data_IF_161384142204
#
_entry.id   IF_161384142204
#
_cell.length_a   1.000
_cell.length_b   1.000
_cell.length_c   1.000
_cell.angle_alpha   90.00
_cell.angle_beta   90.00
_cell.angle_gamma   90.00
#
_symmetry.space_group_name_H-M   'P 1'
#
loop_
_entity.id
_entity.type
_entity.pdbx_description
1 polymer ?
#
# COMPACT_ATOMS: atom_id res chain seq x y z
N UNK A 1 34.35 12.87 -7.35
CA UNK A 1 34.10 12.44 -6.32
C UNK A 1 33.05 13.95 -6.47
N UNK A 2 31.60 13.63 -6.83
CA UNK A 2 29.88 14.29 -6.56
C UNK A 2 29.71 13.92 -5.62
N UNK A 3 29.81 15.14 -4.27
CA UNK A 3 29.10 14.66 -3.48
C UNK A 3 27.81 14.88 -3.95
N UNK A 4 27.08 13.21 -3.71
CA UNK A 4 25.55 13.43 -3.55
C UNK A 4 24.87 14.27 -2.22
N UNK A 5 24.23 15.22 -2.43
CA UNK A 5 23.49 15.76 -1.41
C UNK A 5 22.62 14.31 -1.23
N UNK A 6 22.96 14.38 0.02
CA UNK A 6 21.36 12.98 0.79
C UNK A 6 20.11 13.71 0.34
N UNK A 7 19.55 12.12 -0.04
CA UNK A 7 17.72 12.99 -0.41
C UNK A 7 17.22 13.96 1.23
N UNK A 8 17.01 14.60 0.75
CA UNK A 8 16.71 15.58 1.31
C UNK A 8 16.69 15.31 3.19
N UNK A 9 17.79 15.66 3.83
CA UNK A 9 17.55 15.26 5.24
C UNK A 9 16.25 15.39 5.59
N UNK A 10 15.57 15.03 5.56
CA UNK A 10 13.86 15.19 6.53
C UNK A 10 14.67 14.33 7.81
N UNK A 11 13.66 15.23 8.82
CA UNK A 11 13.86 14.91 10.20
C UNK A 11 13.39 13.82 10.82
N UNK A 12 12.53 13.06 9.41
CA UNK A 12 12.18 11.84 9.34
C UNK A 12 12.58 10.68 9.72
N UNK A 13 14.16 10.58 9.08
CA UNK A 13 15.25 9.86 9.29
C UNK A 13 15.88 9.91 10.42
N UNK A 14 16.55 11.09 11.36
CA UNK A 14 17.06 11.30 11.95
C UNK A 14 16.78 10.57 13.17
N UNK A 15 15.24 10.44 13.41
CA UNK A 15 14.76 9.77 14.63
C UNK A 15 14.85 7.93 14.29
N UNK A 16 15.15 6.97 13.11
CA UNK A 16 15.19 5.74 13.26
C UNK A 16 16.22 5.55 12.97
N UNK A 17 16.63 4.45 14.27
CA UNK A 17 17.90 3.71 14.88
C UNK A 17 18.09 2.59 13.84
N UNK A 18 19.42 3.20 13.46
CA UNK A 18 20.17 1.78 12.48
C UNK A 18 21.37 1.11 12.87
N UNK A 19 21.35 0.07 13.27
CA UNK A 19 22.90 -0.61 13.52
C UNK A 19 23.54 -0.91 12.46
N UNK A 20 24.04 -0.30 11.77
CA UNK A 20 24.91 0.32 10.49
C UNK A 20 25.52 1.65 10.27
N UNK A 21 25.95 1.53 9.40
CA UNK A 21 27.04 3.31 9.17
C UNK A 21 26.79 3.61 7.78
N UNK A 22 26.49 4.76 7.83
CA UNK A 22 26.44 5.25 6.33
C UNK A 22 27.54 5.04 5.58
N UNK A 23 28.59 4.54 5.78
CA UNK A 23 29.91 3.82 5.30
C UNK A 23 29.51 2.46 4.48
N UNK A 24 28.78 2.04 5.02
CA UNK A 24 28.04 0.33 5.25
C UNK A 24 26.86 0.55 3.97
N UNK A 25 25.82 1.88 3.68
CA UNK A 25 25.57 1.57 3.23
C UNK A 25 25.83 2.16 1.62
N UNK A 26 26.98 3.21 1.93
CA UNK A 26 27.75 3.79 0.55
C UNK A 26 28.63 2.16 -0.11
N UNK A 27 29.31 1.10 0.51
CA UNK A 27 29.99 0.20 0.36
C UNK A 27 28.41 -1.14 -0.69
N UNK A 28 27.42 -1.15 0.09
CA UNK A 28 26.48 -2.23 -0.46
C UNK A 28 25.50 -1.34 -1.79
N UNK A 29 25.78 -0.35 -1.69
CA UNK A 29 25.10 0.51 -2.99
C UNK A 29 25.15 0.52 -4.17
N UNK A 30 26.97 -0.33 -4.46
CA UNK A 30 27.06 -0.71 -5.72
C UNK A 30 27.97 0.69 -6.17
N UNK A 31 28.85 0.42 -7.32
CA UNK A 31 29.13 1.65 -8.29
C UNK A 31 28.05 2.80 -9.01
N UNK A 32 27.37 2.24 -9.31
CA UNK A 32 26.13 2.73 -10.07
C UNK A 32 24.64 2.95 -9.18
N UNK A 33 23.99 4.08 -9.62
CA UNK A 33 22.87 4.28 -8.63
C UNK A 33 21.62 4.09 -9.90
N UNK A 34 20.39 3.06 -9.25
CA UNK A 34 19.13 3.26 -10.10
C UNK A 34 18.33 4.22 -9.45
N UNK A 35 17.47 4.73 -10.10
CA UNK A 35 16.51 5.33 -9.43
C UNK A 35 15.08 5.65 -9.10
N UNK A 36 14.97 5.23 -8.61
CA UNK A 36 13.44 4.61 -7.83
C UNK A 36 12.01 5.70 -8.11
N UNK A 37 12.23 6.35 -9.34
CA UNK A 37 10.88 7.65 -8.84
C UNK A 37 9.81 7.46 -8.27
N UNK A 38 9.23 6.51 -8.41
CA UNK A 38 7.75 5.91 -8.33
C UNK A 38 7.39 6.04 -6.82
N UNK A 39 8.66 5.31 -6.01
CA UNK A 39 9.19 4.98 -4.56
C UNK A 39 9.29 5.94 -4.19
N UNK A 40 10.35 7.12 -4.92
CA UNK A 40 10.17 8.14 -4.03
C UNK A 40 9.89 8.84 -3.84
N UNK A 41 8.84 9.75 -5.02
CA UNK A 41 7.42 10.66 -4.87
C UNK A 41 6.89 9.69 -4.05
N UNK A 42 6.23 8.64 -4.17
CA UNK A 42 5.39 8.33 -3.41
C UNK A 42 5.65 8.18 -2.43
N UNK A 43 6.56 7.91 -1.41
CA UNK A 43 7.31 7.57 0.19
C UNK A 43 7.21 9.20 0.49
N UNK A 44 7.61 10.12 0.24
CA UNK A 44 7.23 11.61 0.18
C UNK A 44 6.29 12.06 0.43
N UNK A 45 5.17 11.69 -0.94
CA UNK A 45 3.93 11.84 -0.60
C UNK A 45 2.97 11.68 0.64
N UNK A 46 3.57 9.99 1.02
CA UNK A 46 2.74 9.21 1.64
C UNK A 46 3.54 9.74 3.35
N UNK A 47 4.71 10.31 3.80
CA UNK A 47 5.02 10.64 4.75
C UNK A 47 4.20 12.55 4.69
N UNK A 48 4.25 12.94 4.01
CA UNK A 48 3.47 14.37 3.94
C UNK A 48 2.05 13.77 4.35
N UNK A 49 1.48 12.91 3.88
CA UNK A 49 -0.28 12.85 3.99
C UNK A 49 0.09 12.59 6.09
N UNK A 50 0.71 11.69 5.92
CA UNK A 50 0.99 11.35 8.01
C UNK A 50 1.18 11.92 8.92
N UNK A 51 2.01 13.18 7.89
CA UNK A 51 2.16 14.28 8.54
C UNK A 51 0.60 15.58 8.69
N UNK A 52 0.71 15.74 8.14
CA UNK A 52 -0.72 16.76 7.08
C UNK A 52 -2.18 16.50 7.82
N UNK A 53 -2.31 15.11 7.27
CA UNK A 53 -4.13 14.88 7.19
C UNK A 53 -4.00 14.33 8.67
N UNK A 54 -5.77 14.13 9.08
CA UNK A 54 -5.98 13.92 10.50
C UNK A 54 -5.67 12.67 10.89
N UNK A 55 -5.93 11.86 9.44
CA UNK A 55 -5.46 10.10 9.36
C UNK A 55 -5.16 10.03 7.47
N UNK A 56 -4.58 8.58 7.04
CA UNK A 56 -5.06 8.23 5.95
C UNK A 56 -5.74 7.38 6.10
N UNK A 57 -6.96 7.57 5.32
CA UNK A 57 -7.76 6.14 5.32
C UNK A 57 -7.55 5.42 3.88
N UNK A 58 -7.24 4.29 4.05
CA UNK A 58 -6.96 3.47 2.87
C UNK A 58 -8.07 2.11 2.53
N UNK A 59 -7.92 1.70 1.38
CA UNK A 59 -8.85 0.35 1.18
C UNK A 59 -7.98 -0.60 0.50
N UNK A 60 -8.03 -1.71 0.87
CA UNK A 60 -7.30 -2.94 0.00
C UNK A 60 -7.61 -3.10 -1.32
N UNK A 61 -7.12 -2.78 -2.32
CA UNK A 61 -6.74 -2.82 -3.66
C UNK A 61 -6.76 -3.87 -3.92
N UNK A 62 -7.75 -4.71 -5.36
CA UNK A 62 -6.66 -6.20 -5.47
C UNK A 62 -6.07 -5.83 -7.20
N UNK A 63 -7.16 -4.88 -7.89
CA UNK A 63 -6.72 -4.73 -9.21
C UNK A 63 -6.15 -3.20 -9.61
N UNK A 64 -5.58 -3.28 -10.48
CA UNK A 64 -5.46 -1.93 -11.24
C UNK A 64 -6.32 -0.76 -11.46
N UNK A 65 -7.77 -1.51 -11.65
CA UNK A 65 -8.82 -0.66 -12.34
C UNK A 65 -9.56 -0.30 -10.60
N UNK A 66 -9.06 -1.23 -9.62
CA UNK A 66 -9.42 -0.68 -8.42
C UNK A 66 -9.52 0.39 -7.89
N UNK A 67 -7.54 0.22 -7.61
CA UNK A 67 -7.08 1.64 -7.24
C UNK A 67 -7.20 2.80 -7.89
N UNK A 68 -7.34 2.70 -9.16
CA UNK A 68 -8.16 4.16 -10.48
C UNK A 68 -9.12 4.36 -9.92
N UNK A 69 -10.44 3.50 -9.58
CA UNK A 69 -11.75 4.41 -9.08
C UNK A 69 -11.22 4.72 -7.71
N UNK A 70 -10.24 4.31 -6.94
CA UNK A 70 -10.14 4.77 -5.10
C UNK A 70 -9.45 6.15 -4.98
N UNK A 71 -8.96 6.32 -6.49
CA UNK A 71 -8.11 7.80 -6.45
C UNK A 71 -9.27 8.39 -7.25
N UNK A 72 -10.05 8.06 -7.71
CA UNK A 72 -11.07 8.96 -8.77
C UNK A 72 -11.78 9.29 -8.08
N UNK A 73 -12.44 8.25 -6.78
CA UNK A 73 -13.41 8.85 -5.70
C UNK A 73 -12.79 9.25 -4.28
N UNK A 74 -11.22 10.05 -4.62
CA UNK A 74 -10.82 10.74 -3.87
C UNK A 74 -9.70 10.45 -2.64
N UNK A 75 -9.76 9.01 -2.62
CA UNK A 75 -8.74 8.71 -1.54
C UNK A 75 -7.51 9.03 -1.45
N UNK A 76 -6.26 9.03 -1.21
CA UNK A 76 -5.39 9.99 -1.51
C UNK A 76 -4.03 8.92 -1.64
N UNK A 77 -4.07 7.64 -1.07
CA UNK A 77 -3.65 6.10 -1.21
C UNK A 77 -3.80 4.90 -0.63
N UNK A 78 -3.38 3.95 -1.14
CA UNK A 78 -4.00 2.82 -1.66
C UNK A 78 -3.31 1.58 -0.44
N UNK A 79 -3.95 0.45 -0.40
CA UNK A 79 -3.91 -0.39 0.82
C UNK A 79 -3.30 -1.66 0.04
N UNK A 80 -2.30 -2.35 0.02
CA UNK A 80 -2.25 -3.89 -1.00
C UNK A 80 -2.22 -4.81 0.00
N UNK A 81 -3.03 -5.45 0.60
CA UNK A 81 -2.82 -6.56 1.48
C UNK A 81 -2.15 -7.81 0.85
N UNK A 82 -1.54 -8.54 1.38
CA UNK A 82 -1.36 -9.98 1.24
C UNK A 82 -2.05 -11.54 1.23
N UNK A 83 -2.97 -10.40 2.01
CA UNK A 83 -4.17 -11.50 2.20
C UNK A 83 -5.34 -11.78 0.51
N UNK A 84 -5.13 -10.22 0.23
CA UNK A 84 -5.78 -10.71 -1.11
C UNK A 84 -4.69 -11.21 -2.55
N UNK A 85 -3.72 -10.78 -2.38
CA UNK A 85 -2.88 -11.59 -3.13
C UNK A 85 -2.47 -12.84 -3.19
N UNK A 86 -2.90 -13.32 -1.72
CA UNK A 86 -3.00 -14.90 -1.70
C UNK A 86 -3.69 -15.05 -2.21
N UNK A 87 -5.59 -14.96 -1.93
CA UNK A 87 -6.59 -14.83 -2.63
C UNK A 87 -6.94 -15.16 -4.16
N UNK A 88 -6.11 -14.28 -4.67
CA UNK A 88 -6.33 -14.06 -6.23
C UNK A 88 -5.50 -13.27 -6.86
N UNK A 89 -4.17 -13.02 -6.52
CA UNK A 89 -3.46 -12.21 -7.67
C UNK A 89 -1.98 -12.57 -7.17
N UNK A 90 -1.54 -14.06 -6.82
CA UNK A 90 -0.44 -14.37 -6.84
C UNK A 90 0.17 -14.89 -8.12
N UNK A 91 1.75 -14.80 -7.89
CA UNK A 91 2.43 -15.09 -9.13
C UNK A 91 2.14 -16.53 -9.87
N UNK A 92 1.79 -17.34 -8.90
CA UNK A 92 1.79 -18.94 -9.20
C UNK A 92 0.28 -19.28 -9.79
N UNK A 93 -0.61 -18.01 -9.86
CA UNK A 93 -1.90 -18.32 -10.07
C UNK A 93 -2.75 -19.21 -9.60
N UNK A 94 -2.83 -19.73 -8.16
CA UNK A 94 -3.30 -20.42 -7.25
C UNK A 94 -4.26 -19.49 -6.50
N UNK A 95 -5.11 -20.30 -5.33
CA UNK A 95 -5.87 -19.99 -5.02
C UNK A 95 -5.46 -20.53 -3.53
N UNK A 96 -4.75 -19.22 -2.50
CA UNK A 96 -4.44 -19.58 -1.27
C UNK A 96 -4.91 -18.92 -0.17
N UNK A 97 -4.61 -19.30 1.21
CA UNK A 97 -5.32 -19.02 2.05
C UNK A 97 -3.90 -17.80 2.63
N UNK A 98 -4.13 -16.66 3.57
CA UNK A 98 -3.09 -16.03 3.69
C UNK A 98 -1.94 -16.59 4.77
N UNK A 99 -1.32 -17.35 4.26
CA UNK A 99 -0.32 -18.42 5.25
C UNK A 99 0.99 -18.15 4.27
N UNK A 100 1.73 -16.99 3.70
CA UNK A 100 2.49 -17.05 3.13
C UNK A 100 2.96 -18.37 2.15
N UNK A 101 2.14 -19.05 1.44
CA UNK A 101 2.56 -20.13 0.29
C UNK A 101 2.57 -19.85 -1.22
N UNK A 102 2.06 -18.30 -1.36
CA UNK A 102 2.30 -18.00 -2.72
C UNK A 102 4.01 -17.42 -2.59
N UNK A 103 3.98 -17.39 -4.32
CA UNK A 103 5.96 -16.49 -4.61
C UNK A 103 5.97 -15.40 -4.15
N UNK A 104 6.93 -15.21 -3.47
CA UNK A 104 7.40 -14.36 -2.42
C UNK A 104 7.46 -12.54 -3.66
N UNK A 105 7.41 -13.00 -5.26
CA UNK A 105 7.42 -11.83 -5.68
C UNK A 105 5.63 -11.26 -6.37
N UNK A 106 4.68 -11.73 -5.59
CA UNK A 106 3.62 -11.86 -6.08
C UNK A 106 3.21 -10.21 -5.28
N UNK A 107 3.97 -9.88 -4.29
CA UNK A 107 3.22 -8.38 -4.18
C UNK A 107 3.84 -7.58 -4.69
N UNK A 108 5.44 -7.52 -4.76
CA UNK A 108 5.57 -6.72 -6.00
C UNK A 108 5.03 -6.68 -6.80
N UNK A 109 4.67 -7.62 -7.59
CA UNK A 109 3.94 -7.76 -9.02
C UNK A 109 3.02 -6.90 -8.80
N UNK A 110 1.91 -7.14 -8.14
CA UNK A 110 0.94 -6.41 -7.35
C UNK A 110 0.98 -4.65 -7.68
N UNK A 111 1.93 -4.13 -6.95
CA UNK A 111 2.38 -3.19 -6.62
C UNK A 111 2.42 -2.65 -8.10
N UNK A 112 3.60 -3.12 -8.71
CA UNK A 112 3.94 -2.64 -10.00
C UNK A 112 2.41 -2.28 -11.28
N UNK A 113 1.62 -3.35 -11.06
CA UNK A 113 0.27 -3.86 -11.53
C UNK A 113 -0.39 -2.16 -11.81
N UNK A 114 -0.38 -2.23 -10.33
CA UNK A 114 -1.40 -1.51 -9.70
C UNK A 114 -1.01 0.47 -10.24
N UNK A 115 0.62 0.35 -9.75
CA UNK A 115 1.44 1.60 -10.79
C UNK A 115 1.14 2.28 -11.86
N UNK A 116 1.40 0.78 -13.06
CA UNK A 116 1.25 0.90 -14.14
C UNK A 116 -0.12 1.72 -14.54
N UNK A 117 -1.31 0.84 -13.94
CA UNK A 117 -2.68 1.52 -13.64
C UNK A 117 -2.91 2.51 -13.75
N UNK A 118 -2.25 3.15 -12.54
CA UNK A 118 -2.44 4.97 -11.96
C UNK A 118 -1.86 6.09 -12.97
N UNK A 119 -0.20 5.55 -13.39
CA UNK A 119 0.52 5.95 -14.70
C UNK A 119 -0.51 5.76 -16.01
N UNK A 120 -1.39 4.88 -16.19
CA UNK A 120 -2.20 5.04 -17.57
C UNK A 120 -2.96 5.84 -17.06
N UNK A 121 -3.44 5.78 -16.18
CA UNK A 121 -4.88 6.83 -15.87
C UNK A 121 -4.25 8.35 -16.24
N UNK A 122 -2.94 8.46 -15.80
CA UNK A 122 -2.77 9.93 -15.42
C UNK A 122 -2.23 9.99 -16.85
N UNK A 123 -1.50 9.69 -17.89
CA UNK A 123 -1.60 9.70 -19.32
C UNK A 123 -2.50 10.08 -19.77
N UNK A 124 -3.58 9.38 -20.04
CA UNK A 124 -4.84 9.07 -20.39
C UNK A 124 -5.41 10.86 -20.32
N UNK A 125 -5.81 11.63 -18.90
CA UNK A 125 -5.85 12.49 -18.22
C UNK A 125 -5.27 13.61 -19.00
N UNK A 126 -3.86 13.50 -18.59
CA UNK A 126 -2.69 14.33 -18.96
C UNK A 126 -2.82 14.98 -20.85
N UNK A 127 -3.14 13.50 -21.72
CA UNK A 127 -3.71 13.95 -23.13
C UNK A 127 -4.73 14.60 -23.49
N UNK A 128 -5.58 14.56 -22.61
CA UNK A 128 -7.17 15.06 -22.57
C UNK A 128 -6.80 16.32 -22.34
N UNK A 129 -5.84 16.92 -21.46
CA UNK A 129 -5.79 18.16 -20.98
C UNK A 129 -6.62 18.47 -19.80
N UNK A 130 -6.52 16.96 -18.90
CA UNK A 130 -7.14 16.68 -17.72
C UNK A 130 -6.55 16.90 -16.17
N UNK A 131 -6.13 17.43 -15.34
CA UNK A 131 -5.08 17.80 -14.75
C UNK A 131 -5.44 17.66 -13.09
N UNK A 132 -7.01 17.63 -13.10
CA UNK A 132 -7.96 17.42 -11.85
C UNK A 132 -7.67 16.72 -11.09
N UNK A 133 -6.83 15.87 -11.58
CA UNK A 133 -6.74 14.71 -10.22
C UNK A 133 -4.97 13.83 -10.53
N UNK A 134 -4.45 13.72 -8.88
CA UNK A 134 -3.04 12.86 -8.88
C UNK A 134 -3.28 11.79 -8.61
N UNK A 135 -3.17 11.06 -9.76
CA UNK A 135 -2.98 9.89 -10.25
C UNK A 135 -1.85 8.99 -9.15
N UNK A 136 -0.70 9.18 -8.80
CA UNK A 136 -0.16 8.97 -8.30
C UNK A 136 -0.03 8.66 -6.69
N UNK A 137 -1.28 7.71 -6.33
CA UNK A 137 -1.18 7.68 -4.89
C UNK A 137 -0.33 6.57 -4.57
N UNK A 138 0.72 6.88 -3.24
CA UNK A 138 1.10 5.79 -2.69
C UNK A 138 0.49 4.93 -2.31
N UNK A 139 1.45 3.46 -2.26
CA UNK A 139 1.06 2.57 -2.42
C UNK A 139 1.79 1.85 -0.96
N UNK A 140 0.77 1.60 0.27
CA UNK A 140 1.57 0.72 1.48
C UNK A 140 1.05 -1.27 1.44
N UNK A 141 2.42 -1.38 1.00
CA UNK A 141 2.43 -2.97 0.53
C UNK A 141 2.49 -4.21 1.67
N UNK A 142 2.07 -5.16 1.67
CA UNK A 142 2.42 -6.49 2.45
C UNK A 142 3.65 -7.27 2.30
N UNK A 143 4.34 -6.84 3.31
CA UNK A 143 5.41 -8.09 3.38
C UNK A 143 5.15 -8.95 3.90
N UNK A 144 4.36 -9.39 4.48
CA UNK A 144 4.48 -10.53 5.43
C UNK A 144 5.15 -10.17 6.15
N UNK A 145 5.61 -11.71 6.76
CA UNK A 145 6.94 -12.55 7.52
C UNK A 145 8.24 -12.07 7.03
N UNK A 146 8.17 -11.70 5.90
CA UNK A 146 9.28 -11.21 5.06
C UNK A 146 10.06 -13.23 4.17
N UNK A 147 8.87 -13.58 3.82
CA UNK A 147 9.24 -15.00 3.36
C UNK A 147 10.62 -15.37 3.93
N UNK A 148 11.19 -15.75 4.87
CA UNK A 148 12.43 -16.29 5.62
C UNK A 148 13.22 -15.42 6.49
N UNK A 149 13.95 -15.54 6.47
CA UNK A 149 15.13 -14.47 7.24
C UNK A 149 15.40 -12.92 6.67
N UNK A 150 16.82 -12.29 7.76
CA UNK A 150 16.83 -10.96 7.32
C UNK A 150 17.34 -11.32 5.96
N UNK A 151 17.68 -11.62 5.38
CA UNK A 151 18.41 -11.79 3.77
C UNK A 151 17.05 -11.78 3.21
N UNK A 152 16.05 -12.53 3.14
CA UNK A 152 14.88 -12.50 2.56
C UNK A 152 14.19 -10.97 2.32
N UNK A 153 13.97 -10.65 3.54
CA UNK A 153 13.69 -9.35 4.04
C UNK A 153 14.31 -8.54 3.47
N UNK A 154 15.58 -8.10 3.37
CA UNK A 154 16.46 -7.46 2.62
C UNK A 154 15.90 -7.06 1.04
N UNK A 155 16.03 -8.11 0.16
CA UNK A 155 15.61 -8.57 -1.13
C UNK A 155 14.52 -8.47 -1.16
N UNK A 156 13.11 -8.91 -0.62
CA UNK A 156 11.88 -8.21 -0.70
C UNK A 156 11.26 -6.69 -0.73
N UNK A 157 12.16 -6.17 0.37
CA UNK A 157 12.09 -4.52 0.67
C UNK A 157 12.83 -3.98 -0.97
N UNK A 158 14.01 -4.48 -1.28
CA UNK A 158 14.61 -3.50 -2.79
C UNK A 158 13.47 -4.21 -4.25
N UNK A 159 12.87 -5.70 -3.64
CA UNK A 159 11.95 -5.83 -5.08
C UNK A 159 10.67 -4.90 -4.79
N UNK A 160 9.82 -4.59 -3.65
CA UNK A 160 8.61 -3.46 -3.12
C UNK A 160 9.18 -2.04 -4.01
N UNK A 161 10.41 -2.02 -3.14
CA UNK A 161 11.12 -0.34 -4.19
C UNK A 161 11.22 -0.32 -5.56
N UNK A 162 11.26 -1.73 -6.37
CA UNK A 162 11.82 -1.48 -7.47
C UNK A 162 10.65 -1.55 -8.07
N UNK A 163 8.84 -1.88 -7.90
CA UNK A 163 8.41 -1.85 -7.90
C UNK A 163 7.30 -0.88 -7.90
N UNK A 164 7.51 0.56 -7.01
CA UNK A 164 7.55 1.36 -7.15
C UNK A 164 6.19 1.73 -5.51
N UNK A 165 6.63 0.95 -4.48
CA UNK A 165 6.32 0.83 -3.39
C UNK A 165 6.50 2.29 -2.43
N UNK A 166 5.38 2.72 -1.33
CA UNK A 166 5.91 3.94 -0.79
C UNK A 166 6.22 3.80 0.83
N UNK A 167 5.01 2.63 1.21
CA UNK A 167 5.36 2.27 2.32
C UNK A 167 5.18 0.72 2.22
N UNK A 168 6.00 0.22 3.39
CA UNK A 168 6.14 -1.58 3.36
C UNK A 168 6.09 -1.86 4.98
N UNK A 169 5.21 -2.67 4.91
CA UNK A 169 5.26 -3.17 6.64
C UNK A 169 5.48 -4.80 6.69
N UNK A 170 5.95 -4.83 7.66
CA UNK A 170 6.44 -6.58 8.10
C UNK A 170 5.75 -6.77 9.62
N UNK A 171 5.86 -8.13 9.55
CA UNK A 171 5.38 -8.44 10.67
C UNK A 171 6.12 -9.67 11.62
N UNK A 172 5.84 -9.82 13.00
CA UNK A 172 6.63 -10.56 13.73
C UNK A 172 6.83 -12.07 14.00
N UNK A 173 5.53 -12.60 13.08
CA UNK A 173 5.73 -14.13 12.92
C UNK A 173 6.81 -14.74 12.29
N UNK A 174 6.71 -15.89 12.45
CA UNK A 174 7.49 -17.51 11.78
C UNK A 174 7.35 -17.31 10.51
N UNK A 175 7.90 -16.86 9.78
CA UNK A 175 7.31 -17.30 8.54
C UNK A 175 7.05 -18.34 7.89
N UNK A 176 7.37 -19.38 8.13
CA UNK A 176 7.11 -20.93 7.80
C UNK A 176 5.80 -20.98 8.70
N UNK A 177 5.60 -20.53 9.28
CA UNK A 177 4.13 -20.60 10.23
C UNK A 177 3.29 -19.34 10.19
N UNK A 178 3.50 -18.79 9.49
CA UNK A 178 2.70 -17.70 9.13
C UNK A 178 1.69 -18.10 9.08
N UNK A 179 0.42 -16.71 9.46
CA UNK A 179 -1.51 -16.97 10.18
C UNK A 179 -1.34 -15.80 9.75
N UNK A 180 -3.02 -15.16 9.06
CA UNK A 180 -3.63 -14.31 8.61
C UNK A 180 -3.87 -13.79 10.66
N UNK A 181 -3.57 -12.47 10.75
CA UNK A 181 -4.26 -12.00 11.72
C UNK A 181 -4.94 -12.53 12.56
N UNK A 182 -6.33 -12.64 12.19
CA UNK A 182 -7.18 -13.01 12.93
C UNK A 182 -7.29 -14.59 13.07
N UNK A 183 -6.39 -15.71 13.06
CA UNK A 183 -6.44 -17.00 12.70
C UNK A 183 -5.55 -17.25 13.85
N UNK A 184 -6.17 -18.83 14.74
CA UNK A 184 -5.00 -19.00 15.58
C UNK A 184 -4.04 -19.85 14.85
N UNK A 185 -2.87 -20.27 15.69
CA UNK A 185 -1.70 -21.12 15.50
C UNK A 185 -0.68 -20.22 14.92
N UNK A 186 -0.68 -18.39 15.59
CA UNK A 186 0.25 -17.95 15.23
C UNK A 186 1.62 -18.35 16.12
N UNK A 187 2.52 -18.17 15.60
CA UNK A 187 4.07 -18.29 16.04
C UNK A 187 5.30 -16.95 16.15
N UNK A 188 4.88 -16.50 16.75
CA UNK A 188 6.22 -14.96 17.05
C UNK A 188 7.88 -15.60 17.21
N UNK A 189 8.92 -14.33 16.62
CA UNK A 189 9.92 -14.87 16.87
C UNK A 189 10.10 -14.00 17.46
N UNK A 190 11.32 -14.32 18.75
CA UNK A 190 11.77 -13.03 19.35
C UNK A 190 12.26 -11.83 19.25
N UNK A 191 11.78 -10.75 19.85
CA UNK A 191 12.27 -9.46 19.32
C UNK A 191 13.08 -9.13 18.72
N UNK A 192 14.40 -9.79 19.21
CA UNK A 192 15.56 -9.46 18.40
C UNK A 192 15.88 -9.92 17.41
N UNK A 193 15.33 -11.05 16.96
CA UNK A 193 15.14 -11.12 15.49
C UNK A 193 14.17 -10.13 14.39
N UNK A 194 12.78 -9.96 14.97
CA UNK A 194 12.47 -9.24 14.19
C UNK A 194 12.64 -7.63 13.92
N UNK A 195 13.91 -7.26 14.85
CA UNK A 195 14.28 -6.27 14.78
C UNK A 195 15.30 -6.42 13.88
N UNK A 196 16.03 -7.40 13.83
CA UNK A 196 16.97 -7.50 12.52
C UNK A 196 15.95 -7.69 11.08
N UNK A 197 15.19 -8.18 11.53
CA UNK A 197 14.11 -7.51 10.06
C UNK A 197 14.01 -6.72 9.67
N UNK A 198 13.18 -6.04 10.79
CA UNK A 198 13.25 -4.58 10.33
C UNK A 198 14.80 -3.50 9.60
N UNK A 199 15.79 -3.74 10.55
CA UNK A 199 17.23 -3.30 9.88
C UNK A 199 16.98 -4.00 8.58
N UNK A 200 17.04 -4.81 8.23
CA UNK A 200 16.83 -5.65 7.01
C UNK A 200 16.54 -4.47 5.99
N UNK A 201 15.02 -3.86 6.35
CA UNK A 201 14.38 -3.94 5.74
C UNK A 201 14.88 -2.06 5.44
N UNK A 202 15.10 -1.37 6.69
CA UNK A 202 15.67 -0.06 6.44
C UNK A 202 17.00 0.03 5.69
N UNK A 203 17.79 -1.05 6.03
CA UNK A 203 19.23 -0.83 5.00
C UNK A 203 19.20 -1.03 3.30
N UNK A 204 17.83 -2.16 3.22
CA UNK A 204 17.57 -2.05 1.68
C UNK A 204 17.24 -0.82 1.23
N UNK A 205 16.07 0.06 1.95
CA UNK A 205 15.51 1.04 1.64
C UNK A 205 17.13 2.40 1.84
N UNK A 206 18.08 2.40 2.57
CA UNK A 206 18.98 2.90 2.41
C UNK A 206 19.55 3.01 1.47
N UNK A 207 19.92 1.80 1.07
CA UNK A 207 21.08 1.16 0.16
C UNK A 207 20.38 1.44 -1.51
N UNK A 208 18.70 1.33 -1.66
CA UNK A 208 18.31 2.09 -2.72
C UNK A 208 18.27 3.20 -2.99
N UNK A 209 18.43 4.28 -1.98
CA UNK A 209 18.22 5.42 -1.80
C UNK A 209 16.70 6.02 -1.66
N UNK A 210 15.49 5.39 -1.01
CA UNK A 210 14.67 5.70 -0.88
C UNK A 210 13.98 5.87 -0.03
N UNK A 211 13.27 6.40 0.49
CA UNK A 211 12.51 7.09 1.71
C UNK A 211 11.82 6.64 2.37
N UNK A 212 11.49 5.07 1.94
CA UNK A 212 10.49 4.34 2.30
C UNK A 212 9.78 4.18 3.61
N UNK A 213 8.94 4.42 3.69
CA UNK A 213 8.14 4.41 5.08
C UNK A 213 7.74 3.00 5.94
N UNK A 214 8.91 2.38 6.42
CA UNK A 214 8.32 1.48 6.93
C UNK A 214 7.32 0.96 8.27
N UNK A 215 6.90 0.11 8.55
CA UNK A 215 5.57 -0.27 8.73
C UNK A 215 5.93 -1.15 9.95
N UNK A 216 5.54 -1.30 11.52
CA UNK A 216 5.66 -2.55 12.14
C UNK A 216 4.83 -3.41 12.44
N UNK A 217 4.41 -4.42 11.95
CA UNK A 217 3.32 -5.07 12.77
C UNK A 217 3.72 -5.91 13.64
N UNK A 218 2.94 -5.91 14.75
CA UNK A 218 3.35 -7.27 15.57
C UNK A 218 1.89 -7.92 16.20
N UNK A 219 1.85 -9.37 15.98
CA UNK A 219 0.64 -10.22 16.28
C UNK A 219 0.62 -10.57 17.65
N UNK A 220 1.50 -10.33 18.65
CA UNK A 220 1.35 -11.09 19.91
C UNK A 220 0.07 -10.77 20.68
N UNK A 221 -1.33 -10.04 20.25
CA UNK A 221 -2.13 -9.50 20.78
C UNK A 221 -2.93 -11.23 21.20
N UNK A 222 -2.83 -11.88 19.75
CA UNK A 222 -3.72 -13.00 19.96
C UNK A 222 -3.03 -14.03 19.57
N UNK A 223 -1.67 -14.08 19.63
CA UNK A 223 -0.49 -15.30 19.27
C UNK A 223 -0.37 -16.13 20.31
N UNK A 224 0.23 -17.37 19.96
CA UNK A 224 -0.19 -18.29 21.74
C UNK A 224 1.30 -19.07 21.56
N UNK A 225 2.35 -18.66 20.41
CA UNK A 225 3.25 -19.04 20.44
C UNK A 225 4.49 -19.02 20.34
N UNK A 226 5.86 -18.96 20.65
CA UNK A 226 6.90 -18.12 20.54
C UNK A 226 8.37 -19.35 20.02
N UNK A 227 9.14 -19.04 19.10
CA UNK A 227 10.10 -20.02 18.53
C UNK A 227 11.24 -19.78 19.96
N UNK A 228 11.26 -19.20 20.45
CA UNK A 228 12.78 -18.63 21.40
C UNK A 228 13.09 -18.17 22.23
N UNK A 229 13.36 -18.46 23.55
CA UNK A 229 13.56 -17.34 24.77
C UNK A 229 14.78 -16.77 24.83
N UNK A 230 15.32 -16.40 23.32
CA UNK A 230 16.48 -15.74 23.57
C UNK A 230 16.74 -14.58 23.64
N UNK A 231 15.56 -14.20 23.98
CA UNK A 231 15.32 -12.26 24.21
C UNK A 231 14.93 -12.10 25.47
N UNK A 232 15.15 -11.48 26.27
CA UNK A 232 15.05 -11.38 27.72
C UNK A 232 13.38 -10.94 27.56
N UNK A 233 13.45 -9.77 26.90
CA UNK A 233 11.80 -9.19 26.89
C UNK A 233 10.66 -9.97 26.98
N UNK A 234 11.12 -11.00 25.38
CA UNK A 234 10.18 -12.33 25.59
C UNK A 234 9.78 -13.29 27.01
N UNK A 235 10.97 -12.88 27.55
CA UNK A 235 10.24 -14.34 28.88
C UNK A 235 9.63 -14.06 29.72
N UNK A 236 8.93 -12.97 30.28
CA UNK A 236 8.02 -12.08 31.15
C UNK A 236 6.55 -12.81 30.70
N UNK A 237 6.32 -12.92 29.20
CA UNK A 237 5.32 -13.37 28.34
C UNK A 237 5.00 -14.92 27.99
N UNK A 238 6.01 -15.45 28.89
CA UNK A 238 5.87 -17.32 28.22
C UNK A 238 5.53 -18.11 29.82
N UNK A 239 5.11 -19.37 29.52
CA UNK A 239 4.64 -20.04 30.82
C UNK A 239 5.89 -20.85 31.13
N UNK A 240 6.66 -20.99 29.96
CA UNK A 240 7.88 -21.98 30.09
C UNK A 240 7.94 -23.72 29.64
N UNK A 241 6.37 -23.56 29.55
CA UNK A 241 6.32 -24.73 28.58
C UNK A 241 6.69 -24.80 27.44
N UNK A 242 6.71 -26.00 26.74
CA UNK A 242 6.93 -26.10 24.71
C UNK A 242 5.70 -27.36 24.52
N UNK A 243 5.16 -27.06 23.07
CA UNK A 243 4.54 -27.84 22.66
C UNK A 243 5.33 -29.06 21.88
N UNK A 244 4.95 -29.80 21.20
CA UNK A 244 5.61 -31.24 20.81
C UNK A 244 6.50 -30.57 19.76
N UNK A 245 6.46 -29.62 18.84
CA UNK A 245 7.28 -29.14 18.12
C UNK A 245 8.21 -27.84 18.46
N UNK A 246 8.48 -27.91 19.78
CA UNK A 246 9.36 -27.07 20.57
C UNK A 246 8.97 -26.01 20.87
N UNK A 247 8.23 -25.17 20.47
CA UNK A 247 7.56 -23.78 20.52
C UNK A 247 7.29 -23.13 21.53
N UNK A 248 7.71 -22.58 22.58
CA UNK A 248 7.32 -21.78 23.68
C UNK A 248 5.69 -21.67 24.02
N UNK A 249 4.89 -21.75 24.72
CA UNK A 249 3.44 -21.16 24.96
C UNK A 249 4.02 -19.52 25.41
N UNK A 250 2.58 -19.01 24.98
CA UNK A 250 2.40 -17.74 25.51
C UNK A 250 1.48 -17.42 26.70
N UNK A 251 1.35 -16.85 27.84
CA UNK A 251 1.05 -17.01 28.35
C UNK A 251 -0.70 -16.29 28.08
N UNK A 252 -1.43 -16.98 29.06
CA UNK A 252 -3.07 -16.32 28.35
C UNK A 252 -3.35 -15.02 29.30
N UNK A 253 -4.39 -14.25 28.56
CA UNK A 253 -5.06 -13.27 29.01
C UNK A 253 -4.26 -11.75 29.15
N UNK A 254 -2.35 -11.78 28.14
CA UNK A 254 -1.52 -10.61 28.19
C UNK A 254 -1.40 -10.34 27.01
N UNK A 255 -1.71 -10.60 25.70
CA UNK A 255 -1.40 -10.24 24.63
C UNK A 255 -1.69 -9.02 24.35
N UNK A 256 -2.26 -8.25 24.96
CA UNK A 256 -2.36 -6.64 24.40
C UNK A 256 -1.53 -5.66 25.78
N UNK A 257 -0.36 -6.62 26.78
CA UNK A 257 0.52 -6.35 27.29
C UNK A 257 2.06 -6.33 26.58
N UNK A 258 1.65 -7.90 25.58
CA UNK A 258 3.23 -8.18 25.05
C UNK A 258 3.14 -7.51 23.96
N UNK A 259 1.94 -6.93 23.05
CA UNK A 259 2.22 -5.93 22.27
C UNK A 259 3.12 -4.91 22.16
N UNK A 260 2.46 -3.95 23.69
CA UNK A 260 2.82 -3.34 23.57
C UNK A 260 4.21 -3.39 24.28
N UNK A 261 4.64 -4.31 24.71
CA UNK A 261 6.02 -4.48 25.17
C UNK A 261 6.91 -4.67 23.57
N UNK A 262 6.28 -5.39 22.92
CA UNK A 262 7.24 -5.59 21.80
C UNK A 262 7.11 -4.42 20.90
N UNK A 263 6.13 -3.82 20.16
CA UNK A 263 5.70 -2.58 19.94
C UNK A 263 6.73 -1.34 20.71
N UNK A 264 7.17 -1.18 22.00
CA UNK A 264 8.26 -0.73 22.44
C UNK A 264 9.73 -0.76 22.29
N UNK A 265 9.72 -1.69 22.07
CA UNK A 265 11.21 -2.48 21.25
C UNK A 265 11.21 -2.11 19.77
N UNK A 266 10.48 -1.97 19.29
CA UNK A 266 10.43 -2.09 17.63
C UNK A 266 10.35 -0.46 17.34
N UNK A 267 10.02 0.61 18.07
CA UNK A 267 9.23 1.64 18.09
C UNK A 267 10.66 2.73 17.52
N UNK A 268 11.90 2.35 18.16
CA UNK A 268 13.59 2.68 17.49
C UNK A 268 13.21 2.53 16.15
N UNK A 269 13.21 1.50 15.51
CA UNK A 269 13.06 0.78 14.10
C UNK A 269 12.60 0.77 12.74
N UNK A 270 11.30 1.55 13.36
CA UNK A 270 9.38 1.77 12.30
C UNK A 270 9.61 3.24 12.56
N UNK A 271 8.92 3.24 11.62
CA UNK A 271 8.19 5.07 11.30
C UNK A 271 6.67 4.96 12.03
N UNK A 272 6.16 3.59 11.40
CA UNK A 272 4.51 3.91 12.06
C UNK A 272 4.58 2.42 12.66
N UNK A 273 4.26 2.39 14.21
CA UNK A 273 3.51 0.77 14.86
C UNK A 273 2.30 0.34 14.39
N UNK A 274 2.42 -0.68 14.41
CA UNK A 274 0.65 -1.42 14.41
C UNK A 274 0.77 -2.62 14.52
N UNK A 275 -0.11 -2.75 15.72
CA UNK A 275 -0.38 -4.24 16.37
C UNK A 275 -1.78 -4.71 15.90
N UNK A 276 -2.10 -5.69 15.66
CA UNK A 276 -3.16 -6.43 15.22
C UNK A 276 -4.02 -6.44 16.25
N UNK A 277 -5.18 -6.36 16.28
CA UNK A 277 -6.32 -6.40 17.20
C UNK A 277 -6.81 -7.48 16.99
N UNK A 278 -8.22 -7.72 17.94
CA UNK A 278 -9.08 -9.00 17.84
C UNK A 278 -10.56 -8.60 17.78
N UNK A 279 -10.28 -6.94 17.85
CA UNK A 279 -11.88 -6.45 17.84
C UNK A 279 -11.20 -4.69 17.43
N UNK A 280 -12.70 -3.97 17.41
CA UNK A 280 -12.82 -2.37 17.33
C UNK A 280 -13.13 -1.73 19.00
N UNK A 281 -11.91 -2.42 19.64
CA UNK A 281 -12.48 -1.91 20.90
C UNK A 281 -11.05 -0.51 21.26
N UNK A 282 -12.08 0.72 21.54
CA UNK A 282 -11.29 1.93 21.41
C UNK A 282 -10.45 1.99 23.17
N UNK A 283 -11.14 1.20 24.05
CA UNK A 283 -10.55 1.25 25.00
C UNK A 283 -8.75 0.58 24.79
N UNK A 284 -8.78 0.08 24.50
CA UNK A 284 -7.70 -1.02 24.25
C UNK A 284 -6.50 -0.27 23.35
N UNK A 285 -7.28 0.63 22.09
CA UNK A 285 -6.63 1.01 21.08
C UNK A 285 -5.74 2.67 21.91
N UNK A 286 -6.98 2.77 23.09
CA UNK A 286 -5.88 4.14 23.94
C UNK A 286 -5.18 3.59 24.82
N UNK A 287 -5.50 2.59 25.74
CA UNK A 287 -4.19 2.07 26.46
C UNK A 287 -2.85 1.97 25.44
N UNK A 288 -2.94 1.14 24.27
CA UNK A 288 -1.85 1.28 23.65
C UNK A 288 -1.17 2.22 23.05
N UNK A 289 -1.74 3.15 22.78
CA UNK A 289 -1.19 4.67 22.30
C UNK A 289 -0.67 5.48 23.31
N UNK A 290 -1.34 5.08 24.53
CA UNK A 290 -0.90 5.87 25.59
C UNK A 290 0.39 5.20 26.07
N UNK A 291 0.59 4.05 25.81
CA UNK A 291 1.80 3.43 26.65
C UNK A 291 2.82 3.67 25.56
N UNK A 292 2.92 3.64 24.37
CA UNK A 292 3.46 4.08 23.10
C UNK A 292 4.15 5.57 23.18
N UNK A 293 3.18 6.29 23.43
CA UNK A 293 3.51 7.77 23.41
C UNK A 293 4.22 8.37 24.71
N UNK A 294 4.04 7.73 25.86
CA UNK A 294 5.17 7.75 26.98
C UNK A 294 6.34 7.58 26.80
N UNK A 295 6.60 6.91 26.17
CA UNK A 295 8.57 6.37 25.94
C UNK A 295 8.27 7.49 24.49
N UNK A 296 7.52 7.47 23.59
CA UNK A 296 8.18 7.68 22.05
C UNK A 296 7.01 8.66 21.90
N UNK A 297 6.88 9.96 22.49
CA UNK A 297 6.45 10.97 21.96
C UNK A 297 5.89 11.38 20.62
N UNK A 298 4.80 11.11 19.62
CA UNK A 298 4.31 11.25 18.88
C UNK A 298 4.56 10.13 17.48
N UNK A 299 4.57 8.89 17.97
CA UNK A 299 5.19 8.18 17.34
C UNK A 299 3.90 7.72 16.08
N UNK A 300 4.03 7.26 14.95
CA UNK A 300 2.99 7.33 14.33
C UNK A 300 2.05 5.89 14.78
N UNK A 301 1.15 6.03 14.60
CA UNK A 301 0.17 4.70 15.18
C UNK A 301 -0.79 3.83 13.36
N UNK A 302 -0.54 2.70 13.41
CA UNK A 302 -1.51 2.34 12.11
C UNK A 302 -2.65 1.56 12.92
N UNK A 303 -3.86 1.13 12.28
CA UNK A 303 -5.22 0.55 12.76
C UNK A 303 -6.02 0.01 11.69
N UNK A 304 -5.81 -1.49 11.34
CA UNK A 304 -6.69 -2.26 10.61
C UNK A 304 -7.89 -2.18 10.72
N UNK A 305 -8.77 -1.57 10.49
CA UNK A 305 -10.47 -1.83 10.70
C UNK A 305 -10.97 -2.88 9.99
N UNK A 306 -10.15 -3.81 10.52
CA UNK A 306 -10.53 -5.35 9.90
C UNK A 306 -12.03 -5.60 9.31
N UNK A 307 -12.25 -5.99 7.98
CA UNK A 307 -13.43 -6.76 7.72
C UNK A 307 -14.14 -8.24 8.51
N UNK A 308 -13.00 -8.77 9.46
CA UNK A 308 -13.45 -9.89 10.05
C UNK A 308 -13.85 -9.24 11.54
N UNK A 309 -14.29 -8.23 11.85
CA UNK A 309 -14.73 -7.83 12.86
C UNK A 309 -16.52 -7.76 12.31
N UNK A 310 -17.34 -7.60 13.48
CA UNK A 310 -18.79 -7.24 13.00
C UNK A 310 -18.95 -6.12 13.74
N UNK A 311 -18.99 -5.12 12.98
CA UNK A 311 -18.57 -3.89 13.42
C UNK A 311 -19.93 -4.19 14.40
N UNK A 312 -21.09 -3.85 13.42
CA UNK A 312 -22.62 -3.64 14.44
C UNK A 312 -22.77 -4.57 15.37
N UNK A 313 -21.97 -5.70 15.31
CA UNK A 313 -21.94 -6.41 16.85
C UNK A 313 -21.36 -5.76 17.59
N UNK A 314 -20.06 -5.30 17.23
CA UNK A 314 -19.21 -4.69 18.53
C UNK A 314 -20.02 -3.17 18.71
N UNK A 315 -20.27 -2.70 17.83
CA UNK A 315 -20.59 -0.70 18.18
C UNK A 315 -21.54 -0.42 17.52
N UNK A 316 -22.42 0.49 18.42
CA UNK A 316 -23.24 1.13 17.89
C UNK A 316 -23.40 1.70 16.86
N UNK A 317 -23.57 2.13 15.68
CA UNK A 317 -24.11 3.20 14.40
C UNK A 317 -23.39 3.96 14.43
N UNK A 318 -23.30 4.87 15.87
CA UNK A 318 -23.12 6.45 16.01
C UNK A 318 -21.04 6.52 16.38
N UNK A 319 -20.86 4.89 16.96
CA UNK A 319 -19.67 5.01 17.49
C UNK A 319 -18.94 4.04 15.91
N UNK A 320 -18.96 3.39 14.98
CA UNK A 320 -18.93 2.85 13.91
C UNK A 320 -18.97 4.38 13.23
N UNK A 321 -19.59 5.36 12.97
CA UNK A 321 -19.35 6.58 12.33
C UNK A 321 -18.60 7.34 13.07
N UNK A 322 -17.97 7.22 14.28
CA UNK A 322 -16.87 7.90 14.60
C UNK A 322 -15.30 7.39 15.09
N UNK A 323 -15.47 6.43 14.44
CA UNK A 323 -14.29 5.07 15.67
C UNK A 323 -13.36 5.89 14.84
N UNK A 324 -13.29 6.02 13.22
CA UNK A 324 -11.69 6.89 12.45
C UNK A 324 -11.16 8.17 13.53
N UNK A 325 -12.17 8.88 13.17
CA UNK A 325 -11.79 9.72 13.76
C UNK A 325 -11.32 9.60 15.35
N UNK A 326 -11.97 9.13 16.10
CA UNK A 326 -11.65 8.94 18.08
C UNK A 326 -10.31 8.02 17.97
N UNK A 327 -9.92 7.20 17.14
CA UNK A 327 -8.49 6.50 17.15
C UNK A 327 -7.50 7.50 16.32
N UNK A 328 -7.89 8.62 15.69
CA UNK A 328 -6.94 9.31 14.60
C UNK A 328 -6.24 10.17 16.10
N UNK A 329 -7.14 11.07 16.64
CA UNK A 329 -6.64 11.66 18.07
C UNK A 329 -5.89 11.04 18.90
N UNK A 330 -6.05 9.70 18.74
CA UNK A 330 -4.63 9.05 19.95
C UNK A 330 -3.23 8.62 18.76
N UNK A 331 -2.83 9.16 17.80
CA UNK A 331 -2.26 8.95 16.71
C UNK A 331 -2.05 7.89 15.71
N UNK A 332 -3.29 7.40 15.55
CA UNK A 332 -3.55 6.21 14.68
C UNK A 332 -3.31 6.94 13.23
N UNK A 333 -2.32 7.28 12.49
CA UNK A 333 -2.64 8.15 11.04
C UNK A 333 -2.58 7.46 10.04
N UNK A 334 -2.44 6.23 10.21
CA UNK A 334 -2.52 5.21 9.16
C UNK A 334 -3.53 4.29 9.21
N UNK A 335 -5.11 4.31 8.22
CA UNK A 335 -6.15 3.37 8.81
C UNK A 335 -6.31 2.73 7.46
N UNK A 336 -6.66 1.21 7.72
CA UNK A 336 -7.31 0.96 6.74
C UNK A 336 -7.96 -0.61 6.83
N UNK A 337 -9.07 -1.11 5.54
CA UNK A 337 -9.36 -1.80 5.58
C UNK A 337 -8.90 -3.11 4.60
N UNK A 338 -8.38 -4.13 5.29
CA UNK A 338 -7.60 -4.53 4.34
C UNK A 338 -8.08 -5.75 3.50
N UNK A 339 -9.12 -6.13 3.03
CA UNK A 339 -9.56 -6.93 2.36
C UNK A 339 -11.02 -6.34 1.55
N UNK A 340 -10.99 -4.69 1.35
CA UNK A 340 -12.57 -4.25 1.22
C UNK A 340 -12.41 -4.47 -0.90
N UNK A 341 -11.36 -4.74 -1.45
CA UNK A 341 -11.32 -5.12 -3.20
C UNK A 341 -11.99 -6.34 -2.84
N UNK A 342 -11.85 -7.10 -2.14
CA UNK A 342 -12.14 -8.64 -2.38
C UNK A 342 -13.90 -8.89 -2.14
N UNK A 343 -14.14 -8.17 -0.52
CA UNK A 343 -15.66 -8.27 -0.32
C UNK A 343 -16.42 -6.94 -1.34
N UNK A 344 -15.61 -6.76 -2.31
CA UNK A 344 -16.79 -5.51 -2.53
C UNK A 344 -16.93 -6.15 -4.34
N UNK A 345 -15.75 -6.62 -4.94
CA UNK A 345 -16.30 -7.23 -6.24
C UNK A 345 -16.80 -9.08 -6.12
N UNK A 346 -16.40 -9.51 -4.72
CA UNK A 346 -17.34 -11.05 -4.94
C UNK A 346 -18.91 -10.51 -4.26
N UNK A 347 -19.41 -9.76 -3.92
CA UNK A 347 -20.74 -9.12 -3.59
C UNK A 347 -21.19 -8.88 -4.52
N UNK A 348 -20.41 -7.97 -5.26
CA UNK A 348 -20.84 -7.05 -6.60
C UNK A 348 -21.53 -7.83 -7.88
N UNK A 349 -20.29 -8.82 -8.21
CA UNK A 349 -20.71 -10.37 -8.90
C UNK A 349 -21.62 -10.86 -8.45
N UNK A 350 -21.39 -11.55 -7.36
CA UNK A 350 -22.48 -12.42 -6.60
C UNK A 350 -24.42 -12.00 -6.57
N UNK A 351 -24.50 -10.84 -6.49
CA UNK A 351 -25.60 -10.17 -6.58
C UNK A 351 -25.93 -10.24 -8.00
N UNK A 352 -25.10 -9.43 -8.99
CA UNK A 352 -25.64 -9.81 -10.76
C UNK A 352 -25.77 -10.83 -11.06
N UNK A 353 -24.83 -12.09 -10.65
CA UNK A 353 -24.71 -13.06 -11.30
C UNK A 353 -26.46 -13.88 -10.92
N UNK A 354 -26.76 -13.85 -9.39
CA UNK A 354 -27.73 -14.17 -9.30
C UNK A 354 -29.32 -13.52 -9.84
N UNK A 355 -28.82 -12.26 -10.04
CA UNK A 355 -29.93 -11.87 -10.60
C UNK A 355 -30.25 -11.59 -12.29
N UNK A 356 -29.00 -11.91 -12.72
CA UNK A 356 -28.85 -12.38 -14.14
C UNK A 356 -29.73 -13.44 -14.57
N UNK A 357 -29.02 -14.52 -13.91
CA UNK A 357 -29.72 -16.06 -13.78
C UNK A 357 -31.56 -16.02 -13.60
N UNK A 358 -31.99 -14.91 -12.85
CA UNK A 358 -33.29 -14.98 -12.98
C UNK A 358 -34.07 -14.25 -14.02
N UNK A 359 -33.64 -12.56 -14.12
CA UNK A 359 -34.18 -11.60 -15.41
C UNK A 359 -33.28 -11.30 -16.15
N UNK A 360 -32.36 -12.46 -16.73
CA UNK A 360 -30.96 -12.10 -17.52
C UNK A 360 -31.05 -10.22 -17.59
N UNK A 361 -31.49 -9.90 -19.11
CA UNK A 361 -30.34 -8.71 -19.78
C UNK A 361 -31.31 -7.33 -18.50
N UNK A 362 -32.33 -7.36 -18.54
CA UNK A 362 -32.86 -6.66 -17.17
C UNK A 362 -32.04 -6.20 -15.82
N UNK A 363 -31.49 -7.36 -15.50
CA UNK A 363 -30.37 -6.93 -14.04
C UNK A 363 -29.61 -6.96 -14.44
N UNK A 364 -28.67 -6.79 -15.60
CA UNK A 364 -27.56 -6.01 -16.14
C UNK A 364 -27.88 -4.82 -16.63
N UNK A 365 -28.91 -4.33 -16.92
CA UNK A 365 -29.35 -3.07 -17.29
C UNK A 365 -29.40 -2.37 -15.94
N UNK A 366 -29.73 -2.58 -14.70
CA UNK A 366 -29.74 -1.91 -13.34
C UNK A 366 -28.84 -1.30 -12.75
N UNK A 367 -27.40 -2.93 -13.03
CA UNK A 367 -26.20 -2.02 -12.96
C UNK A 367 -25.51 -0.86 -13.81
N UNK A 368 -26.03 -1.20 -15.13
CA UNK A 368 -25.39 0.01 -16.37
C UNK A 368 -26.29 1.65 -16.10
N UNK A 369 -27.59 1.40 -15.40
CA UNK A 369 -28.03 2.95 -14.93
C UNK A 369 -27.82 2.67 -13.37
N UNK A 370 -27.03 2.37 -12.83
CA UNK A 370 -26.58 3.02 -11.77
C UNK A 370 -24.88 3.34 -11.88
N UNK A 371 -24.16 2.49 -12.67
CA UNK A 371 -23.10 3.22 -13.57
C UNK A 371 -23.14 4.57 -14.31
N UNK A 372 -24.22 4.50 -14.46
CA UNK A 372 -24.54 5.80 -15.14
C UNK A 372 -25.06 7.06 -14.28
N UNK A 373 -26.01 6.58 -13.13
CA UNK A 373 -25.93 7.85 -12.32
C UNK A 373 -24.62 8.15 -11.52
N UNK A 374 -23.98 6.93 -11.47
CA UNK A 374 -22.68 7.69 -10.58
C UNK A 374 -21.70 8.39 -11.30
N UNK A 375 -22.03 8.42 -12.65
CA UNK A 375 -21.50 9.12 -13.76
C UNK A 375 -21.47 10.93 -12.88
N UNK A 376 -22.45 11.53 -12.05
CA UNK A 376 -22.36 12.61 -11.34
C UNK A 376 -21.64 12.99 -10.10
N UNK A 377 -21.16 11.57 -9.92
CA UNK A 377 -20.34 11.55 -8.67
C UNK A 377 -18.84 11.28 -8.58
N UNK A 378 -18.28 11.49 -10.54
CA UNK A 378 -17.60 11.47 -11.00
C UNK A 378 -16.71 10.08 -11.19
N UNK A 379 -17.60 8.88 -11.31
CA UNK A 379 -17.69 7.34 -11.71
C UNK A 379 -17.56 7.26 -13.12
N UNK A 380 -16.16 6.65 -13.78
CA UNK A 380 -15.77 7.34 -15.44
C UNK A 380 -15.97 6.13 -16.11
N UNK A 381 -15.86 4.61 -15.32
CA UNK A 381 -15.82 3.55 -16.20
C UNK A 381 -16.84 2.48 -17.14
N UNK A 382 -18.02 4.07 -16.80
CA UNK A 382 -19.08 3.43 -18.45
C UNK A 382 -18.36 4.14 -19.44
N UNK A 383 -17.71 4.52 -19.80
CA UNK A 383 -16.23 4.76 -20.84
C UNK A 383 -15.66 3.87 -20.81
N UNK A 384 -15.56 2.58 -20.83
CA UNK A 384 -14.65 1.37 -20.75
C UNK A 384 -13.39 1.80 -21.52
N UNK A 385 -13.50 2.15 -22.80
CA UNK A 385 -12.49 2.08 -23.99
C UNK A 385 -11.73 3.28 -23.89
N UNK A 386 -12.79 4.50 -23.18
CA UNK A 386 -11.29 5.37 -22.56
C UNK A 386 -10.61 5.35 -21.45
N UNK A 387 -11.37 4.67 -20.49
CA UNK A 387 -10.75 4.27 -19.16
C UNK A 387 -9.47 3.11 -19.65
N UNK A 388 -9.32 2.71 -20.74
CA UNK A 388 -8.03 1.14 -21.32
C UNK A 388 -6.89 2.12 -21.64
N UNK A 389 -7.86 3.34 -22.53
CA UNK A 389 -6.49 4.45 -23.02
C UNK A 389 -6.83 4.16 -24.61
N UNK A 390 -7.81 3.95 -25.20
CA UNK A 390 -8.07 3.75 -26.90
C UNK A 390 -7.56 5.33 -27.48
N UNK A 391 -8.31 6.26 -26.94
CA UNK A 391 -7.91 8.22 -27.38
C UNK A 391 -6.22 8.07 -27.31
N UNK A 392 -5.70 7.83 -26.36
CA UNK A 392 -4.35 7.39 -25.67
C UNK A 392 -3.45 7.12 -27.01
N UNK A 393 -4.16 5.99 -27.20
CA UNK A 393 -3.11 5.40 -28.80
C UNK A 393 -3.48 5.42 -29.75
N UNK A 394 -4.67 6.23 -29.88
CA UNK A 394 -4.65 6.72 -31.71
C UNK A 394 -4.16 8.01 -31.55
N UNK A 395 -3.66 8.64 -30.68
CA UNK A 395 -2.82 9.86 -30.11
C UNK A 395 -0.94 9.46 -30.86
N UNK A 396 -1.12 8.19 -29.87
CA UNK A 396 0.24 7.74 -29.89
C UNK A 396 0.47 7.16 -31.48
N UNK A 397 -0.47 6.49 -32.47
CA UNK A 397 -0.79 6.35 -33.63
C UNK A 397 -0.39 7.31 -34.40
N UNK A 398 -1.17 8.13 -34.45
CA UNK A 398 -0.96 9.44 -35.11
C UNK A 398 0.06 10.14 -34.87
N UNK A 399 0.56 10.27 -34.23
CA UNK A 399 2.26 10.46 -34.17
C UNK A 399 3.42 10.33 -34.60
N UNK A 400 2.95 8.92 -34.42
CA UNK A 400 4.29 7.85 -35.33
C UNK A 400 3.92 7.93 -36.38
N UNK A 401 3.08 7.94 -37.40
CA UNK A 401 2.63 8.09 -38.11
C UNK A 401 2.88 9.61 -39.48
N UNK A 402 3.14 10.52 -38.26
CA UNK A 402 3.70 11.70 -38.80
C UNK A 402 2.49 12.69 -38.85
N UNK A 403 1.03 12.78 -38.61
CA UNK A 403 0.06 13.40 -37.98
C UNK A 403 -1.04 13.07 -38.58
N UNK A 404 -1.34 11.89 -39.42
CA UNK A 404 -2.46 11.13 -40.04
C UNK A 404 -1.93 9.56 -39.93
N UNK A 405 -2.98 9.12 -39.06
CA UNK A 405 -3.39 7.49 -38.99
C UNK A 405 -4.96 7.17 -39.96
N UNK A 406 -4.86 6.27 -40.57
CA UNK A 406 -6.12 5.42 -40.81
C UNK A 406 -6.29 4.42 -40.22
N UNK A 407 -5.74 4.45 -39.25
CA UNK A 407 -6.15 2.80 -38.53
C UNK A 407 -6.52 3.34 -36.90
N UNK A 408 -7.05 4.69 -36.62
CA UNK A 408 -7.16 5.22 -35.36
C UNK A 408 -8.51 4.59 -35.02
N UNK A 409 -8.59 3.73 -33.81
CA UNK A 409 -10.28 3.08 -33.27
C UNK A 409 -11.21 3.87 -33.00
N UNK A 410 -11.24 5.36 -33.13
CA UNK A 410 -11.82 5.99 -32.59
C UNK A 410 -13.19 6.48 -33.94
N UNK A 411 -12.34 6.62 -34.92
CA UNK A 411 -12.94 7.20 -36.39
C UNK A 411 -13.77 5.66 -36.50
N UNK A 412 -14.75 6.23 -37.09
CA UNK A 412 -16.35 5.41 -37.28
C UNK A 412 -16.91 4.49 -36.45
N UNK A 413 -16.06 4.10 -35.01
CA UNK A 413 -16.88 3.54 -33.78
C UNK A 413 -18.13 4.25 -33.21
N UNK A 414 -18.45 3.00 -32.96
CA UNK A 414 -20.10 3.10 -32.75
C UNK A 414 -20.00 3.54 -31.10
N UNK A 415 -18.71 3.61 -30.34
CA UNK A 415 -18.17 4.16 -28.84
C UNK A 415 -17.88 5.95 -29.02
N UNK A 416 -17.84 6.44 -30.11
CA UNK A 416 -17.58 7.43 -30.45
C UNK A 416 -18.45 8.71 -28.86
N UNK A 417 -19.06 8.69 -28.59
CA UNK A 417 -19.60 9.46 -27.57
C UNK A 417 -18.95 9.34 -26.07
N UNK A 418 -18.12 7.96 -25.97
CA UNK A 418 -16.89 8.43 -24.58
C UNK A 418 -16.52 8.76 -24.52
N UNK A 419 -15.86 9.68 -26.06
CA UNK A 419 -14.77 10.72 -25.85
C UNK A 419 -15.30 11.89 -25.61
N UNK A 420 -16.56 12.28 -25.77
CA UNK A 420 -17.27 13.76 -25.99
C UNK A 420 -16.84 14.07 -24.55
N UNK A 421 -16.11 15.16 -24.29
CA UNK A 421 -15.80 15.78 -22.96
C UNK A 421 -17.57 15.96 -22.51
N UNK A 422 -17.95 15.04 -21.37
CA UNK A 422 -18.84 15.99 -20.84
C UNK A 422 -18.68 16.54 -19.75
N UNK A 423 -18.74 17.67 -19.42
CA UNK A 423 -18.31 18.75 -18.11
C UNK A 423 -18.81 17.84 -17.31
N UNK A 424 -17.58 17.36 -16.56
CA UNK A 424 -17.77 16.71 -15.18
C UNK A 424 -18.17 17.63 -14.01
N UNK A 425 -18.60 17.67 -13.45
CA UNK A 425 -19.29 18.04 -12.07
C UNK A 425 -17.47 18.63 -11.47
N UNK A 426 -17.37 19.77 -11.16
CA UNK A 426 -16.03 20.45 -10.52
C UNK A 426 -16.02 19.67 -9.25
N UNK A 427 -15.13 18.32 -9.26
CA UNK A 427 -14.40 17.59 -8.06
C UNK A 427 -13.91 18.57 -7.41
N UNK A 428 -13.97 18.43 -5.83
CA UNK A 428 -13.14 19.82 -5.18
C UNK A 428 -11.40 19.56 -5.81
N UNK A 429 -10.86 20.54 -6.06
CA UNK A 429 -9.69 20.30 -6.77
C UNK A 429 -9.07 20.50 -5.25
N UNK A 430 -8.21 19.30 -5.17
CA UNK A 430 -7.07 18.99 -4.26
C UNK A 430 -6.13 20.05 -4.78
N UNK A 431 -5.57 20.99 -4.63
CA UNK A 431 -4.65 21.92 -4.81
C UNK A 431 -3.25 20.99 -5.32
N UNK A 432 -2.89 20.92 -5.87
CA UNK A 432 -1.25 20.85 -6.26
C UNK A 432 -0.92 21.89 -4.87
N UNK A 433 -0.46 20.77 -3.94
CA UNK A 433 0.14 20.97 -3.01
C UNK A 433 1.90 21.69 -4.05
N UNK A 434 2.09 23.09 -3.52
CA UNK A 434 3.17 23.83 -4.51
C UNK A 434 4.69 23.47 -3.80
N UNK A 435 4.74 22.32 -3.04
CA UNK A 435 5.65 22.50 -2.51
C UNK A 435 6.35 20.91 -2.32
N UNK A 436 5.70 19.94 -2.73
CA UNK A 436 6.37 18.98 -3.73
C UNK A 436 7.02 18.54 -4.99
N UNK A 437 8.28 18.85 -4.86
CA UNK A 437 9.02 18.91 -6.33
C UNK A 437 7.99 18.36 -7.70
N UNK A 438 7.70 19.40 -7.85
CA UNK A 438 7.29 19.22 -9.35
C UNK A 438 9.01 19.36 -10.36
N UNK A 439 9.57 17.75 -10.40
CA UNK A 439 10.81 17.68 -11.36
C UNK A 439 9.97 18.08 -12.63
N UNK A 440 9.96 19.28 -13.00
CA UNK A 440 9.98 20.07 -14.28
C UNK A 440 11.60 19.81 -14.74
N UNK A 441 12.61 19.76 -14.11
CA UNK A 441 13.94 18.78 -14.35
C UNK A 441 14.05 17.84 -15.52
N UNK A 442 13.20 17.21 -15.69
CA UNK A 442 13.24 16.67 -17.28
C UNK A 442 13.11 17.71 -18.66
N UNK A 443 14.27 18.25 -17.98
CA UNK A 443 14.53 19.23 -18.72
C UNK A 443 14.75 18.34 -20.21
N UNK A 444 13.67 18.92 -21.31
CA UNK A 444 13.98 19.00 -22.32
C UNK A 444 14.80 18.49 -23.09
N UNK A 445 15.36 17.26 -23.05
CA UNK A 445 15.91 16.72 -24.17
C UNK A 445 16.13 17.98 -25.42
N UNK A 446 16.82 18.78 -25.12
CA UNK A 446 17.16 19.64 -26.15
C UNK A 446 17.31 19.05 -27.86
N UNK A 447 15.83 18.26 -28.28
CA UNK A 447 15.07 17.83 -29.45
C UNK A 447 16.34 19.07 -30.72
N UNK A 448 16.30 20.59 -30.20
CA UNK A 448 17.17 20.79 -31.04
C UNK A 448 18.65 20.04 -31.64
N UNK A 449 19.23 19.48 -30.99
CA UNK A 449 20.32 18.39 -31.17
C UNK A 449 20.18 17.69 -32.49
N UNK A 450 18.83 17.18 -32.82
CA UNK A 450 19.01 16.22 -33.64
C UNK A 450 18.31 16.72 -34.90
N UNK A 451 17.54 17.57 -35.22
CA UNK A 451 17.50 18.27 -36.05
C UNK A 451 18.25 18.57 -37.05
N UNK A 452 19.66 19.29 -36.59
CA UNK A 452 21.35 19.41 -37.07
C UNK A 452 21.55 17.82 -38.16
N UNK A 453 21.16 16.47 -37.48
CA UNK A 453 21.69 15.44 -38.64
C UNK A 453 20.67 15.13 -39.93
N UNK A 454 19.46 15.38 -39.68
CA UNK A 454 18.72 15.32 -41.07
C UNK A 454 18.67 16.21 -41.88
N UNK A 455 19.03 17.71 -41.56
CA UNK A 455 19.85 18.48 -43.15
C UNK A 455 20.59 18.49 -43.92
N UNK A 456 21.42 16.93 -43.59
CA UNK A 456 23.07 16.60 -44.32
C UNK A 456 22.98 15.59 -45.18
N UNK A 457 21.86 14.90 -45.43
CA UNK A 457 21.78 14.02 -46.27
C UNK A 457 21.15 14.10 -47.41
#
# INVERSE_FOLDING_TARGET
MLSHPSPNGSEHFAAIRRDYSPADVERLAGSFRVRHTLAEAGAARLWHLLNTEPFVATLGALTGNQAVQQVKAGLKAIYLSGWQVAADANTAGQMYPDQSLYPVDSVPAVVRRINNALRRADQIAHTEGDDGIYYMAPIIADAEAGFGGALNAYELMKAMIEAGAAGVHFEDQLASEKKCGHLGGKVLVPISQHIRTLNAARLAADVEGVPTVLLCRTDAQSAQLLTSDVDERDRPFITGERTPEGFYRIAPGRGLDYAIARSLAYAPYSDVLWWETSGPDLAEAERFADAIHREFPGKMLAYNCSPSFNWRKALTPAKIASFQNDIAQMGYRFQFVTLAGFHSLNLSMFNLARDYRERGMAAYCELQQAEFAAEAEGYTATRHQREVGVGYFDAVATIISGGHSSTTALAGSTEAAQFCKTEAPALPRYGHDEGLVHNHDWAVHDWKAYDLAASRA
#
